data_IF_759724713961
#
_entry.id   IF_759724713961
#
_cell.length_a   1.000
_cell.length_b   1.000
_cell.length_c   1.000
_cell.angle_alpha   90.00
_cell.angle_beta   90.00
_cell.angle_gamma   90.00
#
_symmetry.space_group_name_H-M   'P 1'
#
loop_
_entity.id
_entity.type
_entity.pdbx_description
1 polymer ?
#
# COMPACT_ATOMS: atom_id res chain seq x y z
N UNK A 1 29.44 -14.68 0.19
CA UNK A 1 27.63 -14.29 1.25
C UNK A 1 27.83 -15.83 2.15
N UNK A 2 27.08 -15.72 3.16
CA UNK A 2 26.76 -16.48 4.06
C UNK A 2 25.02 -16.41 4.18
N UNK A 3 24.61 -17.89 4.21
CA UNK A 3 23.16 -17.77 3.93
C UNK A 3 22.55 -18.33 6.06
N UNK A 4 21.43 -17.91 6.43
CA UNK A 4 21.28 -17.94 7.99
C UNK A 4 21.27 -19.45 8.04
N UNK A 5 20.41 -20.21 6.98
CA UNK A 5 20.16 -21.36 7.02
C UNK A 5 21.51 -22.93 7.69
N UNK A 6 22.74 -22.26 6.83
CA UNK A 6 23.85 -22.64 6.84
C UNK A 6 24.65 -22.52 8.18
N UNK A 7 24.49 -21.39 8.87
CA UNK A 7 25.11 -21.18 10.44
C UNK A 7 24.28 -21.45 11.57
N UNK A 8 22.56 -21.99 11.53
CA UNK A 8 21.67 -22.85 12.01
C UNK A 8 22.50 -23.92 12.90
N UNK A 9 22.39 -24.42 14.11
CA UNK A 9 22.69 -25.75 14.07
C UNK A 9 24.48 -25.86 14.21
N UNK A 10 24.97 -25.29 13.63
CA UNK A 10 26.92 -25.17 13.49
C UNK A 10 27.20 -24.97 15.09
N UNK A 11 28.81 -25.62 15.42
CA UNK A 11 28.97 -25.42 16.81
C UNK A 11 29.36 -24.17 16.41
N UNK A 12 29.55 -23.45 18.66
CA UNK A 12 30.22 -22.39 18.61
C UNK A 12 31.26 -23.28 19.69
N UNK A 13 31.96 -22.35 18.90
CA UNK A 13 33.93 -22.82 19.70
C UNK A 13 33.99 -21.56 20.65
N UNK A 14 34.86 -22.38 21.88
CA UNK A 14 35.80 -21.27 22.55
C UNK A 14 36.80 -21.08 21.75
N UNK A 15 37.82 -19.98 22.80
CA UNK A 15 38.68 -19.51 22.00
C UNK A 15 39.76 -20.81 22.13
N UNK A 16 39.74 -21.68 23.06
CA UNK A 16 40.61 -22.98 22.93
C UNK A 16 40.11 -24.20 21.78
N UNK A 17 38.85 -23.57 21.15
CA UNK A 17 38.38 -25.14 19.90
C UNK A 17 37.62 -26.22 21.03
N UNK A 18 37.31 -25.74 22.09
CA UNK A 18 35.92 -26.69 23.04
C UNK A 18 34.75 -26.15 22.36
N UNK A 19 33.52 -26.90 21.93
CA UNK A 19 32.34 -27.08 22.18
C UNK A 19 31.57 -26.21 23.08
N UNK A 20 31.25 -24.97 23.13
CA UNK A 20 30.84 -24.30 24.16
C UNK A 20 28.92 -24.55 23.37
N UNK A 21 28.33 -24.67 22.61
CA UNK A 21 26.97 -24.98 22.26
C UNK A 21 26.85 -25.05 20.63
N UNK A 22 25.46 -24.40 20.27
CA UNK A 22 25.24 -24.58 19.03
C UNK A 22 25.04 -22.75 18.48
N UNK A 23 24.60 -22.41 17.38
CA UNK A 23 24.31 -21.27 16.88
C UNK A 23 22.26 -21.77 16.90
N UNK A 24 21.46 -21.13 17.38
CA UNK A 24 20.18 -21.06 17.45
C UNK A 24 19.49 -19.62 16.60
N UNK A 25 20.06 -18.68 16.67
CA UNK A 25 19.75 -17.49 16.12
C UNK A 25 21.14 -16.58 15.94
N UNK A 26 20.72 -15.58 14.79
CA UNK A 26 21.21 -14.04 14.68
C UNK A 26 20.14 -13.22 15.02
N UNK A 27 20.84 -11.90 15.81
CA UNK A 27 20.02 -10.77 15.77
C UNK A 27 21.19 -10.02 15.47
N UNK A 28 19.77 -9.04 14.48
CA UNK A 28 20.43 -7.31 13.48
C UNK A 28 19.60 -6.80 14.83
N UNK A 29 20.48 -5.37 14.12
CA UNK A 29 19.53 -4.13 14.67
C UNK A 29 19.18 -3.52 13.56
N UNK A 30 17.68 -3.08 13.09
CA UNK A 30 17.16 -1.98 12.54
C UNK A 30 17.43 -0.51 12.29
N UNK A 31 17.38 -0.13 11.24
CA UNK A 31 17.78 1.47 11.39
C UNK A 31 19.08 1.78 10.33
N UNK A 32 19.63 0.82 9.79
CA UNK A 32 20.50 0.90 8.89
C UNK A 32 20.57 0.40 7.52
N UNK A 33 20.73 1.18 6.06
CA UNK A 33 20.55 0.07 5.00
C UNK A 33 20.61 -1.35 4.87
N UNK A 34 22.29 -1.72 5.67
CA UNK A 34 22.18 -2.80 5.88
C UNK A 34 22.29 -3.77 7.13
N UNK A 35 21.00 -3.64 7.76
CA UNK A 35 21.08 -3.88 9.32
C UNK A 35 22.49 -5.17 9.75
N UNK A 36 23.63 -4.54 10.48
CA UNK A 36 24.12 -5.03 11.51
C UNK A 36 24.11 -6.29 12.12
N UNK A 37 24.34 -7.31 12.32
CA UNK A 37 24.43 -8.61 13.63
C UNK A 37 25.31 -7.99 14.43
N UNK A 38 24.29 -7.97 15.34
CA UNK A 38 24.60 -7.77 16.73
C UNK A 38 24.67 -8.75 17.97
N UNK A 39 24.66 -9.88 18.19
CA UNK A 39 24.94 -10.97 18.39
C UNK A 39 24.06 -12.48 17.77
N UNK A 40 24.65 -13.59 18.56
CA UNK A 40 24.37 -15.15 18.38
C UNK A 40 23.15 -15.54 19.81
N UNK A 41 21.94 -15.68 19.39
CA UNK A 41 21.69 -16.81 20.21
C UNK A 41 22.14 -18.11 19.99
N UNK A 42 22.58 -18.69 21.30
CA UNK A 42 23.47 -19.88 21.64
C UNK A 42 22.66 -20.67 22.34
N UNK A 43 22.46 -22.15 21.54
CA UNK A 43 21.82 -22.88 22.97
C UNK A 43 22.98 -23.81 23.18
N UNK A 44 23.12 -23.89 24.66
CA UNK A 44 23.78 -24.04 25.29
C UNK A 44 23.31 -26.04 26.07
N UNK A 45 23.95 -26.57 26.67
CA UNK A 45 23.86 -27.91 27.50
C UNK A 45 23.10 -27.62 28.54
N UNK A 46 21.97 -28.24 28.79
CA UNK A 46 20.31 -28.53 29.17
C UNK A 46 19.00 -27.68 28.65
N UNK A 47 19.56 -27.11 27.16
CA UNK A 47 18.50 -26.78 26.06
C UNK A 47 18.41 -25.13 26.70
N UNK A 48 19.39 -24.72 27.51
CA UNK A 48 19.26 -22.77 27.83
C UNK A 48 19.78 -22.32 26.51
N UNK A 49 19.24 -20.84 26.22
CA UNK A 49 19.56 -20.06 25.12
C UNK A 49 20.23 -19.24 25.87
N UNK A 50 21.26 -18.56 25.25
CA UNK A 50 22.34 -17.41 25.68
C UNK A 50 22.81 -16.86 24.29
N UNK A 51 22.53 -15.47 24.96
CA UNK A 51 22.92 -14.74 23.93
C UNK A 51 24.47 -13.92 24.37
N UNK A 52 24.88 -14.32 22.69
CA UNK A 52 26.16 -13.80 22.84
C UNK A 52 26.67 -12.25 22.18
N UNK A 53 27.03 -11.70 22.79
CA UNK A 53 26.86 -10.00 21.68
C UNK A 53 28.30 -9.92 20.44
N UNK A 54 27.99 -10.10 19.72
CA UNK A 54 28.92 -9.66 18.37
C UNK A 54 30.58 -9.11 18.97
N UNK A 55 30.58 -8.71 19.70
CA UNK A 55 32.05 -8.35 20.15
C UNK A 55 32.74 -9.56 20.62
N UNK A 56 32.09 -10.96 21.10
CA UNK A 56 32.17 -12.30 21.80
C UNK A 56 32.99 -13.35 20.56
N UNK A 57 32.16 -12.60 19.40
CA UNK A 57 32.53 -13.03 18.03
C UNK A 57 33.80 -12.99 17.34
N UNK A 58 34.66 -14.25 16.95
CA UNK A 58 36.16 -13.50 16.67
C UNK A 58 35.27 -14.20 15.13
N UNK A 59 34.97 -15.18 14.44
CA UNK A 59 34.83 -15.05 13.28
C UNK A 59 33.23 -16.27 13.27
N UNK A 60 32.79 -16.63 11.61
CA UNK A 60 31.66 -17.21 11.67
C UNK A 60 32.16 -17.54 10.21
N UNK A 61 31.34 -19.10 10.29
CA UNK A 61 31.61 -19.59 8.30
C UNK A 61 30.67 -20.87 8.50
N UNK A 62 30.61 -21.53 7.57
CA UNK A 62 29.38 -22.32 7.51
C UNK A 62 30.00 -23.62 7.94
N UNK A 63 31.46 -23.84 8.94
CA UNK A 63 31.48 -24.72 9.80
C UNK A 63 31.45 -24.57 11.37
N UNK A 64 31.08 -23.14 11.80
CA UNK A 64 30.34 -22.49 13.07
C UNK A 64 31.11 -21.01 13.53
N UNK A 65 31.44 -20.57 14.60
CA UNK A 65 31.42 -20.03 14.98
C UNK A 65 32.62 -19.90 15.82
N UNK A 66 33.58 -18.99 16.34
CA UNK A 66 34.47 -19.12 17.31
C UNK A 66 34.59 -18.15 18.21
N UNK A 67 34.63 -18.26 19.19
CA UNK A 67 34.47 -17.04 20.98
C UNK A 67 36.34 -16.14 20.76
N UNK A 68 36.21 -14.87 21.15
CA UNK A 68 37.35 -14.10 21.36
C UNK A 68 37.69 -14.51 22.62
N UNK A 69 37.01 -14.82 23.38
CA UNK A 69 36.91 -14.97 24.92
C UNK A 69 36.39 -16.05 25.60
N UNK A 70 37.36 -16.67 26.67
CA UNK A 70 37.02 -17.99 27.45
C UNK A 70 35.88 -17.77 28.63
N UNK A 71 35.40 -16.24 28.67
CA UNK A 71 34.68 -15.62 29.91
C UNK A 71 33.41 -14.97 28.95
N UNK A 72 32.61 -15.29 29.34
CA UNK A 72 31.48 -14.80 28.45
C UNK A 72 30.36 -14.32 29.97
N UNK A 73 29.90 -13.14 29.78
CA UNK A 73 28.88 -12.54 30.70
C UNK A 73 27.32 -13.18 30.51
N UNK A 74 27.28 -14.08 31.58
CA UNK A 74 25.71 -15.05 31.08
C UNK A 74 24.71 -14.09 31.45
N UNK A 75 24.56 -13.55 31.34
CA UNK A 75 23.03 -12.20 31.47
C UNK A 75 22.64 -12.93 30.17
N UNK A 76 21.41 -13.00 31.14
CA UNK A 76 19.79 -13.53 30.38
C UNK A 76 19.47 -11.88 28.98
N UNK A 77 19.18 -12.79 27.81
CA UNK A 77 19.04 -11.55 26.93
C UNK A 77 17.82 -10.92 26.85
N UNK A 78 17.94 -9.75 26.96
CA UNK A 78 16.29 -8.75 26.46
C UNK A 78 17.27 -7.75 25.19
N UNK A 79 16.48 -8.34 24.40
CA UNK A 79 15.92 -7.67 23.03
C UNK A 79 15.50 -6.39 23.40
N UNK A 80 16.61 -5.70 22.85
CA UNK A 80 15.86 -4.29 22.39
C UNK A 80 15.09 -4.33 21.51
N UNK A 81 14.14 -2.50 21.38
CA UNK A 81 12.87 -2.59 20.87
C UNK A 81 12.89 -2.60 19.06
N UNK A 82 14.75 -2.22 18.67
CA UNK A 82 15.06 -1.87 17.02
C UNK A 82 15.59 -3.85 17.04
N UNK A 83 15.92 -4.41 17.44
CA UNK A 83 16.03 -5.63 17.48
C UNK A 83 15.42 -6.63 17.53
N UNK A 84 15.59 -7.79 16.03
CA UNK A 84 14.55 -8.53 15.46
C UNK A 84 15.87 -10.09 15.30
N UNK A 85 15.79 -11.09 15.65
CA UNK A 85 15.83 -12.37 15.11
C UNK A 85 15.71 -13.50 14.41
N UNK A 86 16.58 -13.41 13.41
CA UNK A 86 16.49 -13.64 12.02
C UNK A 86 15.58 -15.53 11.84
N UNK A 87 16.17 -16.17 12.64
CA UNK A 87 15.27 -17.10 12.35
C UNK A 87 14.12 -17.39 13.04
N UNK A 88 13.85 -16.50 13.96
CA UNK A 88 12.52 -16.57 14.55
C UNK A 88 11.64 -15.81 13.89
N UNK A 89 11.65 -14.53 13.80
CA UNK A 89 11.07 -13.36 13.31
C UNK A 89 11.07 -13.17 11.85
N UNK A 90 11.95 -13.75 11.32
CA UNK A 90 12.09 -13.13 10.09
C UNK A 90 12.24 -14.78 8.65
N UNK A 91 12.52 -15.84 9.39
CA UNK A 91 12.71 -17.11 8.63
C UNK A 91 11.17 -17.38 8.34
N UNK A 92 10.76 -17.89 6.86
CA UNK A 92 9.74 -18.65 6.98
C UNK A 92 8.79 -17.69 7.00
N UNK A 93 8.52 -16.20 7.69
CA UNK A 93 7.66 -15.46 7.30
C UNK A 93 7.67 -14.54 5.48
N UNK A 94 6.24 -14.02 5.95
CA UNK A 94 5.50 -13.35 4.59
C UNK A 94 5.96 -12.00 4.54
N UNK A 95 6.39 -10.62 3.61
CA UNK A 95 7.22 -10.27 3.47
C UNK A 95 6.63 -9.45 2.10
N UNK A 96 6.30 -8.17 1.78
CA UNK A 96 6.18 -7.30 0.74
C UNK A 96 7.11 -7.26 0.20
N UNK A 97 7.04 -7.65 -1.27
CA UNK A 97 8.22 -7.48 -2.24
C UNK A 97 7.84 -6.05 -3.03
N UNK A 98 8.25 -4.99 -2.75
CA UNK A 98 8.36 -3.93 -2.95
C UNK A 98 8.56 -3.38 -4.51
N UNK A 99 9.57 -4.10 -5.22
CA UNK A 99 9.60 -4.01 -6.42
C UNK A 99 8.67 -4.90 -7.44
N UNK A 100 8.55 -5.78 -7.34
CA UNK A 100 7.38 -6.71 -7.80
C UNK A 100 6.12 -6.60 -7.15
N UNK A 101 5.79 -6.01 -5.89
CA UNK A 101 4.51 -5.37 -5.42
C UNK A 101 3.61 -6.88 -4.94
N UNK A 102 4.53 -7.73 -4.56
CA UNK A 102 3.67 -9.04 -3.91
C UNK A 102 4.25 -9.18 -3.21
N UNK A 103 3.19 -10.43 -2.31
CA UNK A 103 4.08 -10.85 -1.37
C UNK A 103 4.23 -12.34 -1.19
N UNK A 104 5.97 -12.34 -0.61
CA UNK A 104 6.65 -13.50 -1.37
C UNK A 104 6.99 -14.10 0.33
N UNK A 105 7.20 -15.25 0.76
CA UNK A 105 7.93 -16.12 1.97
C UNK A 105 9.59 -15.64 1.79
N UNK A 106 10.46 -15.63 2.83
CA UNK A 106 11.39 -15.78 3.52
C UNK A 106 11.68 -17.19 3.48
N UNK A 107 12.31 -17.71 1.98
CA UNK A 107 12.66 -18.96 2.11
C UNK A 107 14.32 -19.27 2.87
N UNK A 108 15.49 -18.02 2.83
CA UNK A 108 16.38 -18.07 3.28
C UNK A 108 16.51 -16.52 3.16
N UNK A 109 18.11 -16.33 4.46
CA UNK A 109 18.27 -15.08 4.34
C UNK A 109 19.80 -15.09 4.39
N UNK A 110 19.99 -13.84 3.41
CA UNK A 110 21.54 -13.29 2.98
C UNK A 110 22.64 -12.58 3.90
N UNK A 111 23.09 -13.48 4.07
CA UNK A 111 24.17 -11.99 5.01
C UNK A 111 25.74 -11.87 4.36
N UNK A 112 26.02 -11.11 4.47
CA UNK A 112 27.51 -10.64 3.95
C UNK A 112 28.80 -9.85 5.28
N UNK A 113 29.76 -10.37 5.06
CA UNK A 113 30.50 -10.06 6.07
C UNK A 113 31.62 -8.77 5.12
N UNK A 114 30.90 -7.31 6.53
CA UNK A 114 31.41 -5.94 5.93
C UNK A 114 31.97 -5.52 6.97
N UNK A 115 33.30 -4.64 6.70
CA UNK A 115 33.82 -4.60 7.18
C UNK A 115 34.13 -4.86 8.82
N UNK A 116 34.19 -6.43 8.96
CA UNK A 116 34.68 -7.08 10.08
C UNK A 116 33.19 -7.62 10.91
N UNK A 117 31.97 -7.26 10.47
CA UNK A 117 30.57 -7.59 10.84
C UNK A 117 29.81 -8.07 10.36
N UNK A 118 29.13 -8.89 10.40
CA UNK A 118 28.01 -10.01 9.10
C UNK A 118 26.94 -8.38 9.07
N UNK A 119 26.36 -8.49 8.18
CA UNK A 119 25.09 -7.53 7.99
C UNK A 119 24.34 -8.38 6.56
N UNK A 120 22.81 -8.21 7.32
CA UNK A 120 21.71 -8.34 6.28
C UNK A 120 21.79 -7.65 5.25
N UNK A 121 21.76 -8.53 4.22
CA UNK A 121 22.09 -7.91 2.57
C UNK A 121 20.95 -8.12 1.84
N UNK A 122 20.45 -9.57 1.68
CA UNK A 122 18.98 -9.68 1.15
C UNK A 122 18.35 -11.05 1.44
N UNK A 123 17.17 -11.11 1.57
CA UNK A 123 16.37 -12.34 1.75
C UNK A 123 15.97 -13.32 0.67
N UNK A 124 16.18 -14.33 0.57
CA UNK A 124 15.86 -15.46 -0.27
C UNK A 124 14.45 -16.13 -0.66
N UNK A 125 13.76 -15.59 -1.87
CA UNK A 125 12.78 -16.29 -2.07
C UNK A 125 12.44 -17.66 -2.76
N UNK A 126 13.37 -17.90 -3.44
CA UNK A 126 13.58 -19.04 -4.46
C UNK A 126 13.63 -20.06 -3.42
N UNK A 127 13.48 -21.40 -4.67
CA UNK A 127 13.75 -22.60 -3.93
C UNK A 127 14.82 -23.51 -3.79
N UNK A 128 16.06 -22.33 -4.21
CA UNK A 128 17.45 -22.72 -3.29
C UNK A 128 17.38 -22.29 -1.95
N UNK A 129 16.58 -21.45 -1.11
CA UNK A 129 16.54 -21.77 0.38
C UNK A 129 15.87 -22.53 0.58
N UNK A 130 15.03 -23.18 0.46
CA UNK A 130 14.22 -24.54 0.69
C UNK A 130 15.01 -25.85 0.65
N UNK A 131 16.07 -25.98 -1.05
CA UNK A 131 17.13 -26.85 -1.33
C UNK A 131 18.23 -27.06 0.02
N UNK A 132 18.77 -25.94 0.02
CA UNK A 132 19.85 -25.63 1.21
C UNK A 132 19.37 -26.26 2.43
N UNK A 133 18.11 -25.91 3.04
CA UNK A 133 17.52 -26.09 4.35
C UNK A 133 17.38 -27.72 4.15
N UNK A 134 16.71 -28.55 3.02
CA UNK A 134 16.53 -29.56 2.90
C UNK A 134 18.40 -30.43 3.23
N UNK A 135 19.02 -29.79 2.29
CA UNK A 135 20.40 -30.55 2.13
C UNK A 135 20.97 -31.19 0.98
N UNK A 136 19.39 -30.23 -0.07
CA UNK A 136 19.72 -30.79 -1.32
C UNK A 136 20.21 -29.84 -2.71
N UNK A 137 21.21 -29.00 -1.65
CA UNK A 137 22.20 -28.28 -2.22
C UNK A 137 22.83 -28.94 -3.67
N UNK A 138 22.88 -28.33 -4.69
CA UNK A 138 23.67 -29.03 -5.87
C UNK A 138 22.50 -29.81 -6.67
N UNK A 139 22.69 -31.07 -6.56
CA UNK A 139 21.47 -31.92 -7.48
C UNK A 139 20.26 -31.50 -7.37
N UNK A 140 19.58 -30.96 -6.51
CA UNK A 140 18.47 -30.38 -6.46
C UNK A 140 17.81 -29.34 -7.43
N UNK A 141 19.32 -28.35 -7.38
CA UNK A 141 18.82 -26.97 -7.94
C UNK A 141 19.23 -26.93 -9.54
N UNK A 142 20.39 -28.22 -9.94
CA UNK A 142 20.45 -28.62 -10.85
C UNK A 142 19.51 -28.91 -11.54
N UNK A 143 18.39 -30.23 -10.79
CA UNK A 143 17.02 -30.60 -11.45
C UNK A 143 16.08 -29.56 -11.52
N UNK A 144 15.60 -28.78 -10.51
CA UNK A 144 15.08 -27.32 -10.66
C UNK A 144 15.22 -26.67 -11.97
N UNK A 145 16.55 -25.90 -11.99
CA UNK A 145 17.02 -25.45 -13.71
C UNK A 145 16.65 -26.10 -14.89
N UNK A 146 16.58 -27.66 -14.80
CA UNK A 146 16.47 -28.58 -16.07
C UNK A 146 15.17 -28.43 -15.85
N UNK A 147 14.01 -28.40 -15.37
CA UNK A 147 12.64 -27.76 -15.14
C UNK A 147 12.12 -26.70 -15.45
N UNK A 148 13.07 -25.90 -15.56
CA UNK A 148 13.18 -24.68 -16.31
C UNK A 148 12.03 -23.82 -14.85
N UNK A 149 12.53 -24.30 -13.67
CA UNK A 149 12.22 -23.44 -12.59
C UNK A 149 13.01 -22.36 -12.19
N UNK A 150 12.44 -21.26 -11.33
CA UNK A 150 14.10 -20.14 -11.06
C UNK A 150 14.11 -20.70 -9.74
N UNK A 151 15.72 -20.81 -9.39
CA UNK A 151 16.18 -21.35 -8.24
C UNK A 151 16.77 -20.51 -7.33
N UNK A 152 17.34 -19.16 -8.20
CA UNK A 152 17.59 -18.22 -6.71
C UNK A 152 16.85 -16.95 -7.47
N UNK A 153 16.30 -16.22 -6.35
CA UNK A 153 15.43 -14.90 -6.49
C UNK A 153 16.06 -14.32 -5.35
N UNK A 154 16.61 -13.16 -4.95
CA UNK A 154 17.06 -12.17 -3.64
C UNK A 154 16.25 -10.92 -3.82
N UNK A 155 15.71 -10.62 -2.88
CA UNK A 155 14.94 -8.98 -2.79
C UNK A 155 15.72 -8.75 -2.24
N UNK A 156 16.91 -7.34 -2.36
CA UNK A 156 17.54 -6.55 -1.49
C UNK A 156 16.60 -6.23 -0.05
N UNK A 157 17.99 -6.15 1.09
CA UNK A 157 17.26 -5.96 1.96
C UNK A 157 16.60 -4.40 2.11
N UNK A 158 16.78 -3.60 1.37
CA UNK A 158 15.97 -2.69 1.34
C UNK A 158 15.20 -2.22 0.67
N UNK A 159 14.51 -3.33 -0.22
CA UNK A 159 13.44 -3.52 -0.74
C UNK A 159 12.18 -4.64 -0.20
N UNK A 160 12.78 -4.85 0.90
CA UNK A 160 11.91 -5.50 2.38
C UNK A 160 11.06 -5.02 3.13
N UNK A 161 9.62 -4.79 2.76
CA UNK A 161 8.69 -4.37 4.36
C UNK A 161 8.43 -5.43 5.20
N UNK A 162 8.32 -6.04 6.15
CA UNK A 162 7.89 -7.36 6.98
C UNK A 162 6.19 -6.69 7.62
N UNK A 163 5.90 -7.63 6.98
CA UNK A 163 4.28 -7.81 7.10
C UNK A 163 4.00 -8.18 8.84
N UNK A 164 3.36 -7.12 9.28
CA UNK A 164 3.33 -7.43 10.55
C UNK A 164 2.55 -8.07 11.56
N UNK A 165 1.82 -8.96 11.03
CA UNK A 165 1.28 -9.69 11.59
C UNK A 165 1.41 -11.15 12.41
N UNK A 166 2.74 -11.89 12.21
CA UNK A 166 3.44 -12.84 12.66
C UNK A 166 4.44 -12.40 13.87
N UNK A 167 4.59 -10.84 13.92
CA UNK A 167 5.37 -10.85 15.26
C UNK A 167 4.55 -9.97 16.54
N UNK A 168 4.28 -10.79 17.04
CA UNK A 168 3.59 -10.79 18.41
C UNK A 168 4.03 -9.74 19.48
N UNK A 169 5.05 -8.83 18.82
CA UNK A 169 5.36 -7.90 19.89
C UNK A 169 6.18 -6.50 19.58
N UNK A 170 6.25 -6.19 17.84
CA UNK A 170 7.07 -5.09 17.59
C UNK A 170 5.53 -4.14 17.21
N UNK A 171 5.61 -3.57 18.71
CA UNK A 171 5.01 -1.96 18.19
C UNK A 171 5.71 -1.34 17.30
N UNK A 172 5.10 -1.41 16.21
CA UNK A 172 4.77 -0.29 15.35
C UNK A 172 6.22 0.52 15.31
N UNK A 173 7.00 0.84 14.22
CA UNK A 173 8.10 1.47 13.61
C UNK A 173 8.78 0.58 12.93
N UNK A 174 9.02 -0.47 11.37
CA UNK A 174 9.64 -0.02 10.69
C UNK A 174 8.76 0.73 9.20
N UNK A 175 9.67 1.55 8.71
CA UNK A 175 8.67 2.64 8.49
C UNK A 175 8.27 2.29 6.76
N UNK A 176 6.70 1.83 6.72
CA UNK A 176 6.20 1.99 5.78
C UNK A 176 6.35 2.78 5.01
N UNK A 177 7.97 3.68 5.02
CA UNK A 177 8.00 4.20 3.47
C UNK A 177 8.07 3.84 2.27
N UNK A 178 8.73 3.10 2.35
CA UNK A 178 8.41 2.05 0.88
C UNK A 178 6.65 1.97 0.04
N UNK A 179 6.41 1.39 1.36
CA UNK A 179 5.09 1.55 0.51
C UNK A 179 4.39 2.63 0.17
N UNK A 180 4.20 3.34 1.20
CA UNK A 180 4.12 5.13 0.62
C UNK A 180 4.45 5.79 -0.29
N UNK A 181 5.81 5.14 -0.72
CA UNK A 181 5.70 5.54 -1.67
C UNK A 181 5.22 5.06 -2.97
N UNK A 182 4.46 3.47 -2.95
CA UNK A 182 3.73 3.01 -4.02
C UNK A 182 2.67 3.83 -4.95
N UNK A 183 1.88 2.86 -5.43
CA UNK A 183 0.90 3.78 -6.36
C UNK A 183 -0.56 3.09 -5.35
N UNK A 184 -1.45 4.30 -5.19
CA UNK A 184 -2.32 3.43 -4.42
C UNK A 184 -2.95 1.74 -4.52
N UNK A 185 -2.71 1.92 -5.72
CA UNK A 185 -3.67 0.50 -6.26
C UNK A 185 -2.71 -0.80 -6.43
N UNK A 186 -1.30 -0.20 -6.23
CA UNK A 186 0.06 -1.35 -5.98
C UNK A 186 -0.33 -1.76 -4.37
N UNK A 187 -0.36 -0.42 -3.86
CA UNK A 187 -0.50 -1.35 -1.64
C UNK A 187 -1.82 -1.74 -1.95
N UNK A 188 -3.08 -1.48 -2.47
CA UNK A 188 -4.10 -2.39 -2.47
C UNK A 188 -3.95 -4.00 -3.18
N UNK A 189 -3.40 -4.22 -4.08
CA UNK A 189 -3.13 -5.45 -4.68
C UNK A 189 -2.20 -5.90 -3.32
N UNK A 190 -0.94 -5.18 -3.00
CA UNK A 190 -0.31 -6.38 -1.83
C UNK A 190 -1.54 -6.45 -0.64
N UNK A 191 -2.80 -5.63 -0.07
CA UNK A 191 -3.20 -5.76 0.52
C UNK A 191 -4.16 -7.01 0.46
N UNK A 192 -4.51 -6.97 -0.88
CA UNK A 192 -5.95 -7.91 -1.11
C UNK A 192 -4.94 -9.35 -0.87
N UNK A 193 -3.52 -9.64 -1.58
CA UNK A 193 -2.82 -10.56 -0.99
C UNK A 193 -2.59 -11.60 0.24
N UNK A 194 -3.36 -10.71 0.75
CA UNK A 194 -2.92 -10.81 2.69
C UNK A 194 -4.11 -11.73 3.22
N UNK A 195 -3.62 -12.46 4.72
CA UNK A 195 -5.01 -12.58 5.41
C UNK A 195 -6.08 -11.99 5.51
N UNK A 196 -7.06 -11.72 5.77
CA UNK A 196 -7.97 -11.07 6.60
C UNK A 196 -6.93 -9.91 7.79
N UNK A 197 -6.81 -10.77 8.76
CA UNK A 197 -6.00 -10.07 9.63
C UNK A 197 -5.02 -9.19 10.04
N UNK A 198 -4.40 -9.48 8.66
CA UNK A 198 -3.02 -8.99 8.49
C UNK A 198 -3.14 -7.49 7.59
N UNK A 199 -4.23 -7.02 6.48
CA UNK A 199 -4.59 -5.92 6.05
C UNK A 199 -5.05 -4.88 6.84
N UNK A 200 -5.84 -5.14 8.03
CA UNK A 200 -5.89 -4.27 8.87
C UNK A 200 -4.90 -3.33 9.56
N UNK A 201 -4.02 -4.45 9.32
CA UNK A 201 -2.77 -4.34 10.03
C UNK A 201 -2.01 -2.99 9.31
N UNK A 202 -1.81 -3.35 7.96
CA UNK A 202 -0.90 -2.41 7.07
C UNK A 202 -2.01 -1.32 6.37
N UNK A 203 -2.93 -0.97 7.06
CA UNK A 203 -4.28 -0.11 6.81
C UNK A 203 -3.81 1.05 7.75
N UNK A 204 -4.07 0.57 9.03
CA UNK A 204 -3.68 0.86 10.13
C UNK A 204 -2.22 1.87 10.64
N UNK A 205 -1.24 1.25 9.69
CA UNK A 205 -0.25 1.90 9.88
C UNK A 205 -0.10 3.41 8.83
N UNK A 206 -0.97 3.70 7.77
CA UNK A 206 -1.30 4.55 7.38
C UNK A 206 -1.62 5.96 7.92
N UNK A 207 -1.39 7.10 7.38
CA UNK A 207 -2.98 8.28 7.95
C UNK A 207 -3.87 8.02 7.22
N UNK A 208 -4.87 8.83 8.16
CA UNK A 208 -6.45 8.73 7.01
C UNK A 208 -6.47 9.00 5.65
N UNK A 209 -5.48 9.71 5.30
CA UNK A 209 -5.79 10.11 3.75
C UNK A 209 -5.51 9.32 2.95
N UNK A 210 -4.01 8.47 3.39
CA UNK A 210 -3.67 7.19 2.53
C UNK A 210 -4.41 6.27 2.70
N UNK A 211 -4.64 5.52 3.44
CA UNK A 211 -5.90 4.53 4.51
C UNK A 211 -6.75 4.80 2.86
N UNK A 212 -7.59 5.47 2.88
CA UNK A 212 -8.57 6.22 1.87
C UNK A 212 -7.88 5.86 0.82
N UNK A 213 -7.36 6.45 0.00
CA UNK A 213 -6.75 6.17 -1.32
C UNK A 213 -6.37 4.69 -1.57
N UNK A 214 -5.97 3.68 -0.77
CA UNK A 214 -6.13 2.17 -0.67
C UNK A 214 -7.07 1.85 -0.96
N UNK A 215 -7.80 1.97 -0.15
CA UNK A 215 -9.16 1.50 0.61
C UNK A 215 -10.25 1.58 -0.91
N UNK A 216 -10.09 2.50 -1.43
CA UNK A 216 -11.20 2.96 -2.82
C UNK A 216 -10.45 1.99 -3.88
N UNK A 217 -9.28 1.83 -4.13
CA UNK A 217 -9.04 0.75 -5.01
C UNK A 217 -8.66 -0.61 -4.71
N UNK A 218 -9.14 -0.99 -3.28
CA UNK A 218 -9.64 -2.43 -3.16
C UNK A 218 -10.70 -3.09 -4.09
N UNK A 219 -10.87 -4.27 -4.23
CA UNK A 219 -12.30 -4.77 -4.31
C UNK A 219 -13.37 -4.57 -3.39
N UNK A 220 -14.50 -4.68 -3.72
CA UNK A 220 -15.58 -4.15 -2.83
C UNK A 220 -15.66 -5.73 -1.95
N UNK A 221 -15.39 -6.52 -2.08
CA UNK A 221 -15.48 -7.75 -1.00
C UNK A 221 -14.55 -7.66 -0.25
N UNK A 222 -13.03 -6.96 -0.47
CA UNK A 222 -11.80 -6.69 0.05
C UNK A 222 -12.07 -5.91 1.38
N UNK A 223 -13.05 -4.70 0.83
CA UNK A 223 -13.03 -3.64 1.47
C UNK A 223 -14.55 -3.35 2.61
N UNK A 224 -15.08 -4.38 2.41
CA UNK A 224 -15.94 -4.66 3.61
C UNK A 224 -15.14 -5.54 4.70
N UNK A 225 -14.51 -6.67 4.40
CA UNK A 225 -13.97 -7.34 5.41
C UNK A 225 -12.70 -6.72 6.24
N UNK A 226 -12.30 -5.76 5.14
CA UNK A 226 -11.22 -4.54 6.17
C UNK A 226 -12.26 -3.77 6.93
N UNK A 227 -13.11 -3.05 6.17
CA UNK A 227 -13.80 -2.09 7.16
C UNK A 227 -14.96 -2.45 8.82
N UNK A 228 -15.08 -3.50 8.53
CA UNK A 228 -15.39 -4.69 9.74
C UNK A 228 -14.74 -4.91 10.55
N UNK A 229 -13.33 -5.06 10.22
CA UNK A 229 -12.39 -5.25 11.44
C UNK A 229 -11.74 -3.96 12.01
N UNK A 230 -11.94 -3.06 10.88
CA UNK A 230 -11.34 -1.91 11.98
C UNK A 230 -12.05 -1.23 13.06
N UNK A 231 -11.31 -0.69 14.08
CA UNK A 231 -12.05 0.14 15.07
C UNK A 231 -13.17 1.06 14.24
N UNK A 232 -14.44 0.97 14.82
CA UNK A 232 -15.64 2.12 14.26
C UNK A 232 -14.86 3.26 13.94
N UNK A 233 -14.06 4.48 15.19
CA UNK A 233 -13.69 5.59 14.95
C UNK A 233 -12.78 5.64 13.96
N UNK A 234 -11.56 4.70 13.66
CA UNK A 234 -10.48 4.51 12.60
C UNK A 234 -11.53 4.42 10.96
N UNK A 235 -12.43 3.98 11.26
CA UNK A 235 -13.02 3.03 9.98
C UNK A 235 -13.96 4.63 9.31
N UNK A 236 -14.78 5.00 10.64
CA UNK A 236 -15.19 6.36 10.08
C UNK A 236 -14.07 8.04 9.67
N UNK A 237 -13.12 7.52 10.08
CA UNK A 237 -11.69 8.54 9.98
C UNK A 237 -11.52 8.42 8.36
N UNK A 238 -11.56 6.96 7.96
CA UNK A 238 -10.77 6.79 6.93
C UNK A 238 -11.85 7.28 5.83
N UNK A 239 -13.20 7.07 6.04
CA UNK A 239 -14.81 7.22 5.31
C UNK A 239 -14.59 8.61 4.98
N UNK A 240 -14.15 9.51 5.99
CA UNK A 240 -14.10 10.96 5.75
C UNK A 240 -13.51 11.53 4.90
N UNK A 241 -11.85 10.72 4.30
CA UNK A 241 -10.71 10.98 3.70
C UNK A 241 -11.19 10.73 2.55
N UNK A 242 -12.29 9.38 2.17
CA UNK A 242 -12.28 9.25 0.52
C UNK A 242 -13.69 10.22 0.15
N UNK A 243 -13.45 9.58 -1.42
CA UNK A 243 -14.30 10.06 -2.31
C UNK A 243 -15.69 9.72 -1.73
N UNK A 244 -16.84 11.28 -2.04
CA UNK A 244 -17.91 10.57 -0.75
C UNK A 244 -18.95 9.91 -1.82
N UNK A 245 -18.75 9.28 -3.08
CA UNK A 245 -19.23 8.26 -4.20
C UNK A 245 -18.55 7.19 -3.58
N UNK A 246 -17.28 7.13 -3.48
CA UNK A 246 -16.81 5.66 -3.07
C UNK A 246 -17.12 5.45 -1.61
N UNK A 247 -17.29 5.94 -0.99
CA UNK A 247 -17.61 6.06 0.49
C UNK A 247 -19.21 5.56 0.74
N UNK A 248 -20.08 5.95 -0.68
CA UNK A 248 -21.33 5.73 -0.16
C UNK A 248 -21.43 4.23 -0.88
N UNK A 249 -21.07 4.30 -2.13
CA UNK A 249 -21.02 2.69 -2.70
C UNK A 249 -20.40 1.54 -1.16
N UNK A 250 -19.43 2.12 -0.82
CA UNK A 250 -18.96 1.13 0.41
C UNK A 250 -19.76 0.60 1.26
N UNK A 251 -20.76 1.94 1.91
CA UNK A 251 -21.43 1.74 2.66
C UNK A 251 -23.01 1.01 2.36
N UNK A 252 -23.13 1.16 1.06
CA UNK A 252 -24.06 0.45 0.44
C UNK A 252 -24.16 -1.07 1.05
N UNK A 253 -22.97 -1.44 0.81
CA UNK A 253 -22.69 -3.24 0.99
C UNK A 253 -22.69 -3.43 2.64
N UNK A 254 -22.57 -2.15 3.82
CA UNK A 254 -22.48 -2.35 5.14
C UNK A 254 -24.52 -2.84 5.35
N UNK A 255 -24.53 -3.66 6.58
CA UNK A 255 -25.93 -3.76 7.48
C UNK A 255 -25.79 -2.12 7.69
N UNK A 256 -27.36 -2.08 7.78
CA UNK A 256 -28.09 -0.91 8.44
C UNK A 256 -27.80 -0.35 9.76
N UNK A 257 -26.95 -1.16 10.77
CA UNK A 257 -26.57 -0.80 11.87
C UNK A 257 -25.16 -0.26 12.04
N UNK A 258 -24.42 -0.91 11.38
CA UNK A 258 -23.03 -0.80 11.18
C UNK A 258 -23.16 0.74 9.75
N UNK A 259 -23.64 0.96 9.40
CA UNK A 259 -23.97 2.67 8.40
C UNK A 259 -24.36 3.51 9.45
N UNK A 260 -25.19 3.47 10.68
CA UNK A 260 -25.86 4.17 11.54
C UNK A 260 -24.94 4.60 12.59
N UNK A 261 -23.97 3.67 12.33
CA UNK A 261 -22.52 3.46 13.58
C UNK A 261 -21.46 4.79 13.10
N UNK A 262 -21.09 4.27 11.68
CA UNK A 262 -19.95 4.87 11.09
C UNK A 262 -20.77 6.43 10.49
N UNK A 263 -21.66 6.87 10.18
CA UNK A 263 -22.23 7.83 9.85
C UNK A 263 -23.07 8.46 11.35
N UNK A 264 -22.61 8.18 12.77
CA UNK A 264 -22.46 8.98 13.96
C UNK A 264 -21.41 9.16 14.51
N UNK A 265 -20.37 8.85 13.97
CA UNK A 265 -18.74 9.19 14.49
C UNK A 265 -18.24 9.89 13.35
N UNK A 266 -18.80 10.08 12.04
CA UNK A 266 -17.98 11.00 10.79
C UNK A 266 -18.43 12.45 11.25
N UNK A 267 -17.95 13.41 10.69
CA UNK A 267 -18.41 14.64 10.92
C UNK A 267 -19.57 14.86 9.96
N UNK A 268 -20.57 16.31 10.30
CA UNK A 268 -21.48 16.22 9.81
C UNK A 268 -21.78 17.02 8.39
N UNK A 269 -20.49 17.34 7.94
CA UNK A 269 -20.16 17.62 6.42
C UNK A 269 -20.54 16.61 5.76
N UNK A 270 -19.19 15.70 5.80
CA UNK A 270 -19.19 14.42 4.94
C UNK A 270 -20.18 13.25 5.20
N UNK A 271 -20.85 13.22 6.19
CA UNK A 271 -21.81 12.26 6.24
C UNK A 271 -22.94 12.86 5.89
N UNK A 272 -23.33 13.93 5.89
CA UNK A 272 -24.32 14.60 5.04
C UNK A 272 -24.12 14.40 3.37
N UNK A 273 -22.95 14.41 2.84
CA UNK A 273 -22.75 14.30 1.42
C UNK A 273 -23.03 12.51 1.35
N UNK A 274 -22.76 11.77 2.24
CA UNK A 274 -22.24 10.52 1.63
C UNK A 274 -24.27 9.68 2.24
N UNK A 275 -24.92 10.24 3.13
CA UNK A 275 -26.06 10.08 3.32
C UNK A 275 -26.84 10.34 1.88
N UNK A 276 -26.80 11.33 1.04
CA UNK A 276 -27.29 12.14 -0.09
C UNK A 276 -27.21 11.08 -1.40
N UNK A 277 -25.70 10.82 -1.32
CA UNK A 277 -25.31 10.01 -2.08
C UNK A 277 -25.97 8.13 -2.17
N UNK A 278 -25.94 7.90 -1.01
CA UNK A 278 -26.61 6.84 -0.59
C UNK A 278 -28.25 6.63 -0.17
N UNK A 279 -29.02 7.93 -0.76
CA UNK A 279 -30.47 7.81 -1.18
C UNK A 279 -30.52 7.44 -2.85
N UNK A 280 -29.63 7.52 -3.39
CA UNK A 280 -30.23 7.14 -5.11
C UNK A 280 -29.39 5.54 -5.11
N UNK A 281 -30.20 5.25 -6.21
CA UNK A 281 -30.08 3.72 -6.88
C UNK A 281 -28.72 3.38 -7.58
N UNK A 282 -27.68 2.67 -7.36
CA UNK A 282 -26.26 2.49 -7.83
C UNK A 282 -26.40 2.60 -9.36
N UNK A 283 -27.61 1.77 -10.06
CA UNK A 283 -27.92 1.99 -11.69
C UNK A 283 -27.89 3.74 -12.12
N UNK A 284 -28.33 4.57 -11.61
CA UNK A 284 -28.60 5.69 -11.58
C UNK A 284 -26.81 6.71 -11.82
N UNK A 285 -27.31 8.18 -12.61
CA UNK A 285 -26.73 8.97 -12.53
C UNK A 285 -26.34 9.55 -11.23
N UNK A 286 -26.95 9.46 -10.11
CA UNK A 286 -27.49 9.70 -8.86
C UNK A 286 -26.20 9.17 -8.14
N UNK A 287 -26.38 7.63 -8.71
CA UNK A 287 -25.49 6.83 -7.70
C UNK A 287 -23.91 6.43 -8.20
N UNK A 288 -23.73 7.05 -9.25
CA UNK A 288 -22.52 7.10 -9.79
C UNK A 288 -21.77 8.57 -9.83
N UNK A 289 -22.45 9.58 -9.28
CA UNK A 289 -21.94 10.98 -9.32
C UNK A 289 -21.45 10.81 -7.75
N UNK A 290 -20.36 11.56 -7.94
CA UNK A 290 -19.19 12.95 -6.76
C UNK A 290 -20.20 13.72 -6.61
N UNK A 291 -20.06 14.69 -5.47
CA UNK A 291 -20.01 16.01 -5.06
C UNK A 291 -18.99 16.61 -4.93
N UNK A 292 -18.09 16.23 -5.25
CA UNK A 292 -16.79 16.59 -5.55
C UNK A 292 -16.53 17.54 -6.75
N UNK A 293 -17.16 18.37 -6.96
CA UNK A 293 -16.59 19.31 -8.08
C UNK A 293 -16.46 20.64 -8.21
N UNK A 294 -15.64 21.59 -8.95
CA UNK A 294 -15.34 22.90 -8.68
C UNK A 294 -16.05 23.59 -9.73
N UNK A 295 -16.97 24.54 -8.69
CA UNK A 295 -18.26 25.36 -9.33
C UNK A 295 -17.12 27.17 -9.96
N UNK A 296 -17.64 27.75 -10.71
CA UNK A 296 -17.21 29.49 -11.10
C UNK A 296 -18.52 30.38 -11.06
N UNK A 297 -18.31 31.39 -10.93
CA UNK A 297 -19.46 32.22 -11.40
C UNK A 297 -18.62 33.07 -12.59
N UNK A 298 -19.72 33.35 -13.72
CA UNK A 298 -19.50 33.84 -15.14
C UNK A 298 -19.05 34.90 -15.39
N UNK A 299 -19.19 35.49 -13.80
CA UNK A 299 -18.47 37.34 -13.31
C UNK A 299 -16.91 37.05 -13.36
N UNK A 300 -16.48 36.06 -12.62
CA UNK A 300 -15.35 36.30 -12.14
C UNK A 300 -13.71 36.25 -13.31
N UNK A 301 -12.96 36.15 -13.29
CA UNK A 301 -11.64 36.62 -14.12
C UNK A 301 -11.33 35.33 -13.92
N UNK A 302 -10.37 35.01 -14.85
CA UNK A 302 -9.39 34.03 -15.24
C UNK A 302 -8.49 34.20 -13.79
N UNK A 303 -7.84 35.16 -13.16
CA UNK A 303 -7.20 35.07 -12.57
C UNK A 303 -7.73 34.99 -10.97
N UNK A 304 -8.85 34.93 -10.64
CA UNK A 304 -9.87 35.18 -9.48
C UNK A 304 -9.82 33.15 -9.63
N UNK A 305 -10.28 32.76 -10.09
CA UNK A 305 -10.41 31.20 -10.74
C UNK A 305 -8.86 30.83 -10.34
N UNK A 306 -7.94 30.85 -11.09
CA UNK A 306 -6.76 30.18 -11.06
C UNK A 306 -5.97 30.48 -9.67
N UNK A 307 -6.55 31.80 -9.12
CA UNK A 307 -5.87 31.79 -7.28
C UNK A 307 -6.74 31.33 -6.66
N UNK A 308 -8.21 31.24 -6.38
CA UNK A 308 -9.12 30.59 -6.02
C UNK A 308 -8.47 28.59 -5.68
N UNK A 309 -8.16 28.39 -7.18
CA UNK A 309 -7.41 27.02 -7.23
C UNK A 309 -6.19 26.63 -6.56
N UNK A 310 -5.18 27.79 -6.20
CA UNK A 310 -4.27 27.68 -5.87
C UNK A 310 -4.33 27.42 -4.52
N UNK A 311 -5.24 28.14 -3.99
CA UNK A 311 -5.50 27.80 -2.93
C UNK A 311 -6.26 26.84 -2.17
N UNK A 312 -6.96 26.37 -2.69
CA UNK A 312 -7.81 25.07 -2.48
C UNK A 312 -7.03 24.13 -2.65
N UNK A 313 -6.34 24.05 -3.89
CA UNK A 313 -4.77 22.40 -3.98
C UNK A 313 -6.19 21.13 -4.29
N UNK A 314 -7.30 21.32 -4.87
CA UNK A 314 -7.79 20.19 -5.35
C UNK A 314 -7.05 18.74 -5.52
N UNK A 315 -7.52 17.76 -5.37
CA UNK A 315 -7.12 16.91 -5.99
C UNK A 315 -7.18 16.21 -7.02
N UNK A 316 -5.96 15.59 -8.09
CA UNK A 316 -5.81 16.07 -9.78
C UNK A 316 -7.12 15.63 -10.04
N UNK A 317 -7.96 14.53 -9.48
CA UNK A 317 -8.82 13.67 -10.18
C UNK A 317 -9.99 14.79 -10.15
N UNK A 318 -10.26 15.57 -9.76
CA UNK A 318 -11.38 16.21 -9.52
C UNK A 318 -11.33 17.98 -10.39
N UNK A 319 -10.30 18.26 -10.71
CA UNK A 319 -9.93 19.41 -10.81
C UNK A 319 -9.71 19.57 -12.60
N UNK A 320 -9.87 18.67 -13.38
CA UNK A 320 -10.03 18.79 -14.69
C UNK A 320 -11.30 19.97 -15.35
N UNK A 321 -12.23 19.60 -15.15
CA UNK A 321 -13.37 20.68 -15.42
C UNK A 321 -13.91 21.62 -14.36
N UNK A 322 -14.31 22.92 -14.75
CA UNK A 322 -15.07 24.03 -14.25
C UNK A 322 -16.43 24.00 -14.40
N UNK A 323 -17.11 24.27 -13.51
CA UNK A 323 -18.50 24.15 -13.71
C UNK A 323 -19.22 25.46 -13.78
N UNK A 324 -19.90 25.92 -14.82
CA UNK A 324 -20.17 27.75 -14.33
C UNK A 324 -21.58 27.61 -14.42
N UNK A 325 -21.70 28.20 -12.96
CA UNK A 325 -23.22 27.91 -12.31
C UNK A 325 -23.74 29.77 -12.37
N UNK A 326 -25.16 29.98 -12.28
CA UNK A 326 -25.94 31.27 -11.68
C UNK A 326 -25.63 31.22 -10.25
N UNK A 327 -26.78 32.24 -10.04
CA UNK A 327 -26.79 32.64 -8.27
C UNK A 327 -28.46 31.50 -8.08
N UNK A 328 -29.01 30.46 -9.39
CA UNK A 328 -29.52 29.87 -8.17
C UNK A 328 -29.21 28.19 -9.26
N UNK A 329 -27.92 28.29 -9.00
CA UNK A 329 -26.96 27.32 -9.64
C UNK A 329 -27.25 26.63 -10.33
N UNK A 330 -27.94 26.81 -11.59
CA UNK A 330 -27.71 26.25 -12.51
C UNK A 330 -26.77 26.38 -13.41
N UNK A 331 -26.73 25.33 -14.25
CA UNK A 331 -25.77 24.91 -15.10
C UNK A 331 -25.65 25.80 -16.13
N UNK A 332 -24.57 26.70 -16.38
CA UNK A 332 -24.47 27.53 -17.45
C UNK A 332 -23.68 27.27 -18.83
N UNK A 333 -22.40 26.25 -18.41
CA UNK A 333 -21.40 26.08 -18.60
C UNK A 333 -20.21 25.49 -18.58
N UNK A 334 -19.32 24.86 -19.23
CA UNK A 334 -17.95 24.53 -18.29
C UNK A 334 -16.99 25.06 -19.43
N UNK A 335 -15.59 25.29 -18.12
CA UNK A 335 -13.96 25.89 -18.25
C UNK A 335 -13.41 24.17 -18.20
N UNK A 336 -12.54 24.50 -19.42
CA UNK A 336 -11.69 23.64 -18.90
C UNK A 336 -9.86 24.01 -18.22
N UNK A 337 -9.01 23.49 -17.26
CA UNK A 337 -8.02 24.20 -17.19
C UNK A 337 -6.98 24.77 -18.23
N UNK A 338 -7.20 24.28 -19.35
CA UNK A 338 -6.22 24.43 -20.41
C UNK A 338 -6.78 26.01 -20.95
N UNK A 339 -8.42 25.78 -20.94
CA UNK A 339 -9.04 27.13 -21.20
C UNK A 339 -8.54 28.24 -20.60
N UNK A 340 -8.71 27.87 -18.97
CA UNK A 340 -8.21 28.92 -17.90
C UNK A 340 -6.87 29.45 -17.89
N UNK A 341 -6.12 28.26 -18.44
CA UNK A 341 -4.71 29.02 -18.23
C UNK A 341 -4.25 29.83 -19.82
N UNK A 342 -4.97 29.96 -20.82
CA UNK A 342 -4.66 30.54 -21.91
C UNK A 342 -5.29 31.84 -21.97
N UNK A 343 -6.63 31.92 -21.07
CA UNK A 343 -7.38 33.12 -21.21
C UNK A 343 -5.93 34.14 -20.73
N UNK A 344 -6.84 35.49 -20.50
CA UNK A 344 -6.11 36.63 -20.49
C UNK A 344 -6.69 36.61 -18.51
N UNK A 345 -5.30 36.93 -17.40
CA UNK A 345 -6.26 37.12 -16.52
C UNK A 345 -7.36 37.37 -16.21
N UNK A 346 -7.39 39.20 -16.81
CA UNK A 346 -9.05 39.85 -16.18
C UNK A 346 -9.73 39.67 -17.35
N UNK A 347 -9.69 38.69 -18.18
CA UNK A 347 -10.92 37.88 -19.09
C UNK A 347 -12.14 37.16 -18.02
N UNK A 348 -13.30 38.14 -18.14
CA UNK A 348 -14.17 37.14 -17.55
C UNK A 348 -14.21 35.95 -18.07
N UNK A 349 -14.94 34.81 -17.23
CA UNK A 349 -15.28 33.49 -17.65
C UNK A 349 -16.57 33.18 -18.54
N UNK A 350 -17.00 33.81 -18.56
CA UNK A 350 -18.10 34.24 -19.59
C UNK A 350 -18.11 34.14 -20.97
N UNK A 351 -17.04 34.79 -21.33
CA UNK A 351 -16.20 35.07 -22.21
C UNK A 351 -15.06 33.99 -23.12
N UNK A 352 -15.16 33.02 -22.28
CA UNK A 352 -14.51 32.04 -23.01
C UNK A 352 -15.04 30.79 -22.65
N UNK A 353 -15.97 30.75 -21.17
CA UNK A 353 -16.84 28.92 -21.11
C UNK A 353 -17.13 28.32 -22.52
N UNK A 354 -17.51 27.26 -22.64
CA UNK A 354 -18.00 26.51 -23.35
C UNK A 354 -19.44 26.53 -22.60
N UNK A 355 -20.43 26.98 -23.55
CA UNK A 355 -22.42 27.36 -23.45
C UNK A 355 -22.56 26.23 -23.55
N UNK A 356 -23.81 25.48 -22.73
CA UNK A 356 -24.46 24.51 -23.01
C UNK A 356 -23.88 23.16 -23.47
N UNK A 357 -23.35 22.90 -22.23
CA UNK A 357 -22.40 21.19 -21.61
C UNK A 357 -23.73 20.25 -21.28
N UNK A 358 -23.26 19.40 -22.33
CA UNK A 358 -23.77 18.20 -22.09
C UNK A 358 -24.17 17.50 -21.28
N UNK A 359 -24.79 17.77 -20.08
CA UNK A 359 -25.22 16.88 -18.71
C UNK A 359 -26.80 15.86 -18.87
N UNK A 360 -26.76 14.90 -17.77
CA UNK A 360 -27.62 13.76 -17.83
C UNK A 360 -28.48 14.38 -16.44
N UNK A 361 -29.55 13.30 -16.37
CA UNK A 361 -30.88 13.68 -15.23
C UNK A 361 -30.26 12.94 -14.45
N UNK A 362 -30.44 13.21 -13.10
CA UNK A 362 -29.92 12.64 -11.59
C UNK A 362 -30.42 11.07 -11.94
N UNK A 363 -31.61 10.93 -12.89
CA UNK A 363 -32.43 9.50 -12.20
C UNK A 363 -32.35 8.65 -13.78
N UNK A 364 -31.06 9.86 -14.83
CA UNK A 364 -30.68 8.75 -15.80
C UNK A 364 -30.44 7.12 -15.64
N UNK A 365 -30.36 6.59 -16.44
CA UNK A 365 -29.55 5.68 -16.01
C UNK A 365 -27.89 4.91 -16.19
N UNK A 366 -26.96 4.03 -15.72
CA UNK A 366 -26.20 4.04 -15.65
C UNK A 366 -25.47 4.29 -17.85
N UNK A 367 -25.93 3.52 -18.36
CA UNK A 367 -25.49 2.85 -19.56
C UNK A 367 -26.02 4.38 -20.09
N UNK A 368 -26.56 5.48 -20.27
CA UNK A 368 -26.90 6.56 -20.54
C UNK A 368 -25.48 7.68 -20.51
N UNK A 369 -25.49 7.41 -19.11
CA UNK A 369 -24.03 8.19 -18.62
C UNK A 369 -22.81 7.69 -19.47
N UNK A 370 -22.39 6.80 -19.19
CA UNK A 370 -21.23 5.67 -19.94
C UNK A 370 -21.33 6.19 -21.53
N UNK A 371 -22.49 6.11 -22.15
CA UNK A 371 -22.56 6.28 -23.46
C UNK A 371 -22.73 7.91 -23.86
N UNK A 372 -23.17 8.74 -23.26
CA UNK A 372 -22.79 10.45 -23.16
C UNK A 372 -21.05 10.56 -23.36
N UNK A 373 -20.46 9.85 -22.50
CA UNK A 373 -18.90 10.14 -21.93
C UNK A 373 -18.46 9.86 -23.33
N UNK A 374 -18.30 8.47 -23.41
CA UNK A 374 -18.34 7.47 -24.84
C UNK A 374 -18.28 8.39 -26.46
N UNK A 375 -19.08 9.03 -26.27
CA UNK A 375 -19.72 9.60 -27.87
C UNK A 375 -19.15 11.51 -27.50
N UNK A 376 -18.65 11.93 -26.52
CA UNK A 376 -18.65 12.93 -26.34
C UNK A 376 -16.91 13.13 -26.22
N UNK A 377 -16.21 12.24 -25.97
CA UNK A 377 -14.93 12.20 -25.01
C UNK A 377 -14.80 12.95 -23.86
N UNK A 378 -15.66 13.00 -23.29
CA UNK A 378 -15.27 13.45 -22.06
C UNK A 378 -14.48 13.01 -20.55
N UNK A 379 -14.35 13.62 -19.87
CA UNK A 379 -13.78 13.41 -18.53
C UNK A 379 -14.62 13.07 -17.61
N UNK A 380 -15.68 13.95 -17.17
CA UNK A 380 -16.30 13.77 -16.63
C UNK A 380 -17.82 14.34 -17.18
N UNK A 381 -19.13 14.15 -16.45
CA UNK A 381 -20.03 14.55 -16.79
C UNK A 381 -21.03 15.27 -15.83
N UNK A 382 -21.67 16.23 -16.16
CA UNK A 382 -22.25 16.84 -15.17
C UNK A 382 -23.70 16.24 -14.88
N UNK A 383 -24.53 16.17 -14.01
CA UNK A 383 -25.70 15.46 -13.64
C UNK A 383 -26.67 16.65 -12.85
N UNK A 384 -27.49 16.83 -13.33
CA UNK A 384 -28.68 18.38 -13.34
C UNK A 384 -29.84 17.75 -12.66
N UNK A 385 -30.72 18.38 -12.04
CA UNK A 385 -31.98 18.14 -11.85
C UNK A 385 -33.05 18.73 -12.36
N UNK A 386 -34.09 18.67 -12.07
CA UNK A 386 -35.34 19.23 -12.96
C UNK A 386 -35.36 21.08 -13.15
N UNK A 387 -34.49 21.10 -12.49
CA UNK A 387 -34.84 22.77 -12.69
C UNK A 387 -33.30 23.40 -13.54
N UNK A 388 -32.85 22.44 -13.83
CA UNK A 388 -31.02 22.56 -14.44
C UNK A 388 -30.11 22.67 -13.45
N UNK A 389 -30.21 22.58 -12.10
CA UNK A 389 -29.23 23.07 -11.05
C UNK A 389 -28.47 21.52 -11.12
N UNK A 390 -27.36 21.76 -11.23
CA UNK A 390 -25.98 20.88 -10.84
C UNK A 390 -26.18 20.35 -9.50
N UNK A 391 -25.58 18.86 -9.15
CA UNK A 391 -26.05 18.17 -8.45
C UNK A 391 -24.82 17.37 -8.01
N UNK A 392 -24.00 17.09 -9.28
CA UNK A 392 -22.70 16.14 -9.22
C UNK A 392 -22.20 16.40 -10.33
N UNK A 393 -20.93 15.25 -10.34
CA UNK A 393 -20.16 15.10 -11.81
C UNK A 393 -20.11 13.52 -11.69
N UNK A 394 -20.36 12.89 -12.67
CA UNK A 394 -19.97 11.68 -12.53
C UNK A 394 -18.65 11.44 -13.47
N UNK A 395 -17.44 10.76 -12.89
CA UNK A 395 -16.29 10.68 -14.03
C UNK A 395 -16.40 9.97 -15.10
N UNK A 396 -15.39 9.87 -15.99
CA UNK A 396 -15.11 9.02 -16.85
C UNK A 396 -14.41 7.16 -16.28
N UNK A 397 -13.90 7.36 -15.22
CA UNK A 397 -13.48 5.96 -14.75
C UNK A 397 -14.63 5.18 -13.84
N UNK A 398 -15.52 6.08 -12.74
CA UNK A 398 -16.72 5.39 -12.79
C UNK A 398 -17.89 5.15 -13.68
N UNK A 399 -17.73 5.57 -14.63
CA UNK A 399 -18.62 5.24 -15.83
C UNK A 399 -17.76 4.25 -16.46
N UNK A 400 -16.75 4.22 -16.90
CA UNK A 400 -15.82 3.10 -17.19
C UNK A 400 -15.75 1.52 -16.35
N UNK A 401 -15.86 1.52 -14.75
CA UNK A 401 -16.30 0.52 -13.99
C UNK A 401 -17.40 -0.26 -14.30
N UNK A 402 -18.51 1.06 -14.38
CA UNK A 402 -19.61 0.37 -14.44
C UNK A 402 -20.03 -0.26 -16.14
N UNK A 403 -19.34 -0.14 -16.99
CA UNK A 403 -19.55 -0.42 -18.21
C UNK A 403 -18.89 -1.54 -18.32
N UNK A 404 -17.75 -2.15 -17.74
CA UNK A 404 -17.21 -3.28 -17.50
C UNK A 404 -17.44 -4.36 -16.51
N UNK A 405 -18.29 -4.17 -15.57
CA UNK A 405 -18.64 -4.33 -14.56
C UNK A 405 -17.62 -5.53 -13.47
N UNK A 406 -18.09 -5.75 -12.55
CA UNK A 406 -17.55 -5.99 -11.16
C UNK A 406 -16.37 -6.66 -11.49
N UNK A 407 -15.01 -6.57 -11.00
CA UNK A 407 -13.92 -7.66 -11.02
C UNK A 407 -12.62 -7.45 -12.09
N UNK A 408 -13.44 -6.29 -13.16
CA UNK A 408 -12.33 -6.11 -14.28
C UNK A 408 -11.44 -5.56 -14.09
N UNK A 409 -10.77 -4.90 -13.00
CA UNK A 409 -9.40 -5.04 -12.14
C UNK A 409 -8.70 -5.94 -11.92
N UNK A 410 -9.42 -7.27 -11.18
CA UNK A 410 -8.53 -8.36 -11.17
C UNK A 410 -8.65 -9.31 -12.71
N UNK A 411 -8.74 -8.72 -13.46
CA UNK A 411 -8.87 -9.19 -14.81
C UNK A 411 -7.59 -8.57 -16.01
N UNK A 412 -7.25 -7.50 -15.43
CA UNK A 412 -5.74 -6.89 -16.17
C UNK A 412 -4.38 -8.26 -16.38
N UNK A 413 -4.36 -7.63 -17.43
CA UNK A 413 -3.08 -8.79 -17.52
C UNK A 413 -1.56 -7.97 -16.50
N UNK A 414 -1.10 -9.26 -15.87
CA UNK A 414 0.18 -8.78 -15.27
C UNK A 414 0.99 -7.55 -15.65
N UNK A 415 1.21 -7.31 -16.95
CA UNK A 415 1.42 -6.51 -18.11
C UNK A 415 1.68 -5.28 -17.91
N UNK A 416 0.44 -5.12 -17.08
CA UNK A 416 0.42 -3.31 -16.39
C UNK A 416 1.33 -3.34 -15.28
N UNK A 417 1.76 -4.46 -14.51
CA UNK A 417 2.80 -4.05 -13.56
C UNK A 417 3.74 -2.85 -14.23
N UNK A 418 4.92 -1.59 -13.73
CA UNK A 418 4.96 -0.93 -13.99
C UNK A 418 6.69 -1.69 -14.60
N UNK A 419 7.18 -1.38 -15.54
CA UNK A 419 7.58 -2.19 -16.54
C UNK A 419 9.41 -1.68 -15.45
N UNK A 420 9.97 -2.76 -14.73
CA UNK A 420 11.58 -2.48 -13.90
C UNK A 420 12.20 -1.40 -14.43
N UNK A 421 12.52 -0.01 -14.09
CA UNK A 421 13.16 1.24 -14.73
C UNK A 421 14.45 0.37 -14.35
N UNK A 422 14.79 0.47 -15.63
CA UNK A 422 16.43 -0.32 -16.11
C UNK A 422 17.53 0.75 -14.90
N UNK A 423 17.80 0.15 -14.65
CA UNK A 423 18.69 0.49 -13.66
C UNK A 423 19.79 1.57 -13.75
N UNK A 424 19.43 3.02 -13.19
CA UNK A 424 20.18 4.18 -13.25
C UNK A 424 21.57 3.71 -13.15
N UNK A 425 22.20 3.58 -14.20
CA UNK A 425 24.10 3.47 -14.46
C UNK A 425 24.69 4.81 -13.57
N UNK A 426 25.06 4.60 -12.58
CA UNK A 426 26.18 5.29 -12.07
C UNK A 426 27.16 5.54 -12.97
N UNK A 427 27.01 7.09 -12.75
CA UNK A 427 28.01 8.22 -13.01
C UNK A 427 28.82 8.75 -11.85
#
# INVERSE_FOLDING_TARGET
MLFLSQLIGKPVLDRAGEPFGKVRDLIVALGERYPPVTGLVVRVAGRREIFLPWSAVESIDTGGARLRTSSIDITSFRQRPNEIRLWMDLQDKQIVDVEDRKIVRVNDIQLAPVRGRLRLVAVDVGLAGILRRLGLSGPGERLARAMGLEVENYIEWEEVDPVESSVSSLKLRVPHQALSTLHPADVAHIVEQLAPRDRTGILAAFDDERAAEVMEELSAEDQVDVLEALPPEKAADILEEMGPDDAADLMADLSRDRQRELLGLMEADDADEVRELLAYPEETAGGLMTTEFLTVSPAETAQQVIDRLRELAPDADHAYYLYVIDGDERLLGTVTLRGLIIARPETPVASFMRPEPISVRIDAHADEVAAAIARYNLLALPVVDAEGRIQGVVTVDDAFERALGEGWRKRLPELFEPAEEPGRAER
#
